data_IF_742194039873
#
_entry.id   IF_742194039873
#
_cell.length_a   1.000
_cell.length_b   1.000
_cell.length_c   1.000
_cell.angle_alpha   90.00
_cell.angle_beta   90.00
_cell.angle_gamma   90.00
#
_symmetry.space_group_name_H-M   'P 1'
#
loop_
_entity.id
_entity.type
_entity.pdbx_description
1 polymer ?
#
# COMPACT_ATOMS: atom_id res chain seq x y z
N UNK A 1 5.59 28.56 -14.14
CA UNK A 1 6.45 27.90 -15.22
C UNK A 1 5.98 26.10 -15.45
N UNK A 2 4.89 26.04 -14.48
CA UNK A 2 5.09 24.67 -14.13
C UNK A 2 3.68 24.73 -15.24
N UNK A 3 2.80 25.22 -15.64
CA UNK A 3 1.73 25.05 -17.19
C UNK A 3 2.51 25.47 -17.91
N UNK A 4 3.21 25.94 -18.64
CA UNK A 4 4.14 25.92 -19.49
C UNK A 4 4.81 24.42 -20.12
N UNK A 5 5.13 23.15 -19.00
CA UNK A 5 5.54 22.13 -19.40
C UNK A 5 4.60 21.37 -19.69
N UNK A 6 3.44 21.44 -19.16
CA UNK A 6 2.59 20.28 -19.77
C UNK A 6 2.05 20.72 -21.23
N UNK A 7 2.10 21.89 -21.92
CA UNK A 7 1.56 22.58 -23.29
C UNK A 7 3.14 22.28 -23.92
N UNK A 8 4.32 22.02 -23.41
CA UNK A 8 5.21 21.51 -24.16
C UNK A 8 5.38 19.88 -24.34
N UNK A 9 4.80 19.33 -23.44
CA UNK A 9 4.80 17.90 -23.68
C UNK A 9 3.54 17.35 -24.76
N UNK A 10 2.60 17.76 -25.21
CA UNK A 10 1.80 18.07 -25.44
C UNK A 10 2.36 18.13 -27.20
N UNK A 11 2.97 19.40 -27.23
CA UNK A 11 3.39 19.77 -28.77
C UNK A 11 4.83 19.25 -28.79
N UNK A 12 5.45 18.07 -28.43
CA UNK A 12 6.49 17.94 -28.49
C UNK A 12 6.04 16.60 -29.10
N UNK A 13 5.02 15.87 -28.52
CA UNK A 13 4.83 14.45 -29.43
C UNK A 13 3.84 15.00 -30.44
N UNK A 14 3.31 15.82 -30.56
CA UNK A 14 2.67 16.26 -32.51
C UNK A 14 3.89 16.41 -33.08
N UNK A 15 5.09 17.38 -32.39
CA UNK A 15 6.15 17.56 -33.70
C UNK A 15 7.48 16.68 -34.15
N UNK A 16 7.23 15.70 -32.71
CA UNK A 16 7.80 13.97 -33.22
C UNK A 16 7.45 13.35 -34.76
N UNK A 17 6.13 13.28 -34.44
CA UNK A 17 5.44 12.30 -35.77
C UNK A 17 6.07 13.33 -37.40
N UNK A 18 5.62 14.50 -37.06
CA UNK A 18 5.58 15.17 -38.27
C UNK A 18 7.57 15.33 -38.70
N UNK A 19 8.54 14.98 -37.62
CA UNK A 19 9.94 14.81 -37.64
C UNK A 19 10.36 14.13 -38.12
N UNK A 20 9.72 12.33 -37.84
CA UNK A 20 10.24 11.26 -38.96
C UNK A 20 9.77 10.89 -39.97
N UNK A 21 8.76 12.39 -40.70
CA UNK A 21 8.26 12.50 -41.96
C UNK A 21 9.36 13.19 -43.19
N UNK A 22 10.17 13.68 -42.12
CA UNK A 22 11.14 15.18 -42.36
C UNK A 22 12.62 14.55 -42.69
N UNK A 23 12.95 13.18 -42.35
CA UNK A 23 14.00 12.81 -42.43
C UNK A 23 14.99 11.64 -43.78
N UNK A 24 13.89 11.56 -44.44
CA UNK A 24 14.26 10.61 -45.11
C UNK A 24 14.12 11.09 -46.77
N UNK A 25 15.10 11.92 -47.27
CA UNK A 25 14.39 12.81 -48.78
C UNK A 25 15.13 11.85 -49.68
N UNK A 26 15.60 10.44 -49.76
CA UNK A 26 16.35 10.18 -50.59
C UNK A 26 15.73 8.53 -51.04
N UNK A 27 14.33 8.20 -51.14
CA UNK A 27 13.75 7.37 -51.90
C UNK A 27 12.35 7.68 -52.48
N UNK A 28 12.51 8.66 -53.10
CA UNK A 28 10.97 9.17 -53.76
C UNK A 28 11.66 10.31 -54.46
N UNK A 29 11.70 9.59 -55.86
CA UNK A 29 12.35 9.85 -57.25
C UNK A 29 11.46 11.16 -57.64
N UNK A 30 11.93 12.39 -58.76
CA UNK A 30 11.39 13.55 -59.05
C UNK A 30 9.62 13.41 -59.69
N UNK A 31 8.69 13.37 -58.80
CA UNK A 31 7.58 13.49 -59.05
C UNK A 31 7.25 14.55 -59.00
N UNK A 32 7.27 15.46 -60.14
CA UNK A 32 6.83 17.15 -60.68
C UNK A 32 4.72 17.62 -59.92
N UNK A 33 5.02 17.85 -59.44
CA UNK A 33 3.61 18.94 -59.19
C UNK A 33 2.22 17.96 -59.18
N UNK A 34 1.58 18.29 -57.96
CA UNK A 34 0.47 18.40 -57.30
C UNK A 34 0.04 17.44 -56.49
N UNK A 35 -0.26 17.67 -55.15
CA UNK A 35 -0.14 16.85 -53.74
C UNK A 35 -2.02 16.56 -54.29
N UNK A 36 -2.54 15.18 -54.59
CA UNK A 36 -3.75 14.74 -54.83
C UNK A 36 -4.58 15.30 -53.55
N UNK A 37 -5.70 16.07 -53.80
CA UNK A 37 -7.06 16.63 -53.08
C UNK A 37 -7.18 15.74 -51.86
N UNK A 38 -6.95 13.99 -51.78
CA UNK A 38 -7.04 12.96 -50.89
C UNK A 38 -6.05 12.99 -49.96
N UNK A 39 -4.47 13.66 -50.13
CA UNK A 39 -3.62 13.52 -48.48
C UNK A 39 -4.43 14.96 -48.21
N UNK A 40 -4.80 16.05 -48.59
CA UNK A 40 -5.61 17.22 -47.87
C UNK A 40 -6.84 16.54 -46.97
N UNK A 41 -7.57 15.60 -47.64
CA UNK A 41 -8.38 15.26 -46.86
C UNK A 41 -8.12 14.09 -45.77
N UNK A 42 -7.28 13.30 -46.08
CA UNK A 42 -6.20 12.81 -44.75
C UNK A 42 -6.23 13.29 -43.79
N UNK A 43 -5.04 14.76 -44.12
CA UNK A 43 -4.74 15.29 -42.80
C UNK A 43 -5.52 16.27 -42.20
N UNK A 44 -7.00 16.47 -42.99
CA UNK A 44 -7.58 17.11 -41.90
C UNK A 44 -8.93 16.68 -41.38
N UNK A 45 -9.06 15.11 -41.91
CA UNK A 45 -9.88 13.60 -41.16
C UNK A 45 -8.80 13.33 -39.98
N UNK A 46 -7.56 13.28 -39.98
CA UNK A 46 -6.68 12.71 -39.00
C UNK A 46 -6.58 13.73 -37.78
N UNK A 47 -6.48 15.32 -38.18
CA UNK A 47 -6.65 16.38 -37.06
C UNK A 47 -7.80 16.54 -36.24
N UNK A 48 -9.22 16.33 -37.25
CA UNK A 48 -10.56 16.17 -36.33
C UNK A 48 -10.71 14.77 -35.63
N UNK A 49 -10.29 14.24 -36.14
CA UNK A 49 -10.02 12.30 -35.29
C UNK A 49 -9.24 12.85 -34.00
N UNK A 50 -8.37 13.24 -33.96
CA UNK A 50 -7.16 13.75 -32.90
C UNK A 50 -7.84 14.80 -32.18
N UNK A 51 -8.48 16.06 -32.07
CA UNK A 51 -9.32 16.80 -31.79
C UNK A 51 -10.35 16.34 -30.71
N UNK A 52 -11.48 15.38 -31.75
CA UNK A 52 -12.23 14.65 -31.59
C UNK A 52 -11.90 13.48 -29.76
N UNK A 53 -10.88 12.45 -30.27
CA UNK A 53 -9.93 11.51 -29.54
C UNK A 53 -9.23 12.55 -28.13
N UNK A 54 -8.63 13.67 -28.11
CA UNK A 54 -8.22 14.13 -27.46
C UNK A 54 -9.51 15.22 -26.16
N UNK A 55 -10.68 15.50 -26.63
CA UNK A 55 -11.71 15.81 -26.44
C UNK A 55 -12.64 15.00 -25.44
N UNK A 56 -12.31 13.82 -25.90
CA UNK A 56 -13.40 12.57 -25.68
C UNK A 56 -12.53 12.07 -24.08
N UNK A 57 -11.42 11.98 -24.18
CA UNK A 57 -10.24 11.84 -23.43
C UNK A 57 -10.30 12.76 -22.06
N UNK A 58 -10.16 13.79 -22.64
CA UNK A 58 -9.56 15.28 -21.84
C UNK A 58 -11.18 15.69 -20.75
N UNK A 59 -12.20 15.80 -21.42
CA UNK A 59 -13.70 16.21 -20.95
C UNK A 59 -13.37 15.78 -19.54
N UNK A 60 -13.43 13.94 -19.19
CA UNK A 60 -14.10 13.08 -18.50
C UNK A 60 -12.68 13.34 -17.17
N UNK A 61 -11.20 13.47 -17.71
CA UNK A 61 -10.83 13.69 -17.07
C UNK A 61 -10.12 15.19 -16.12
N UNK A 62 -10.84 15.70 -17.08
CA UNK A 62 -10.86 17.32 -16.06
C UNK A 62 -12.34 17.39 -15.22
N UNK A 63 -13.10 16.71 -15.69
CA UNK A 63 -14.25 16.82 -14.56
C UNK A 63 -13.80 16.06 -13.41
N UNK A 64 -13.23 14.92 -13.40
CA UNK A 64 -12.50 13.81 -12.26
C UNK A 64 -11.70 15.02 -10.98
N UNK A 65 -10.86 15.82 -12.26
CA UNK A 65 -10.00 17.12 -11.38
C UNK A 65 -10.63 17.67 -10.62
N UNK A 66 -11.60 18.28 -12.07
CA UNK A 66 -12.32 18.98 -10.64
C UNK A 66 -12.91 18.66 -9.44
N UNK A 67 -13.81 17.46 -9.45
CA UNK A 67 -14.37 17.23 -8.34
C UNK A 67 -13.34 16.82 -7.07
N UNK A 68 -12.46 16.79 -7.68
CA UNK A 68 -10.78 16.21 -6.30
C UNK A 68 -11.00 17.50 -5.98
N UNK A 69 -10.56 18.60 -6.32
CA UNK A 69 -10.24 19.66 -6.38
C UNK A 69 -12.03 20.61 -5.28
N UNK A 70 -12.64 20.10 -5.60
CA UNK A 70 -14.22 20.89 -5.38
C UNK A 70 -14.29 19.59 -3.69
N UNK A 71 -14.00 18.56 -3.95
CA UNK A 71 -13.64 18.10 -2.36
C UNK A 71 -12.72 18.60 -1.59
N UNK A 72 -11.51 18.57 -1.81
CA UNK A 72 -10.45 19.13 -0.95
C UNK A 72 -10.79 20.50 -0.32
N UNK A 73 -11.36 21.31 -1.77
CA UNK A 73 -11.47 22.76 -0.88
C UNK A 73 -12.75 22.41 0.16
N UNK A 74 -13.37 21.96 -0.11
CA UNK A 74 -15.00 21.53 0.78
C UNK A 74 -13.91 21.54 1.54
N UNK A 75 -13.71 20.38 2.27
CA UNK A 75 -13.26 20.02 3.85
C UNK A 75 -12.03 21.12 4.32
N UNK A 76 -11.42 21.70 3.47
CA UNK A 76 -10.39 22.67 3.86
C UNK A 76 -11.12 24.11 4.18
N UNK A 77 -12.56 23.96 3.39
CA UNK A 77 -12.92 25.24 3.91
C UNK A 77 -14.70 24.71 5.46
N UNK A 78 -14.09 24.14 5.83
CA UNK A 78 -14.81 23.32 7.09
C UNK A 78 -16.04 22.57 6.56
N UNK A 79 -16.32 21.84 5.20
CA UNK A 79 -16.99 21.00 4.98
C UNK A 79 -17.57 19.60 5.60
N UNK A 80 -18.14 19.62 6.20
CA UNK A 80 -18.86 18.51 6.94
C UNK A 80 -18.47 17.18 6.20
N UNK A 81 -17.89 16.05 6.68
CA UNK A 81 -17.85 14.48 6.44
C UNK A 81 -19.09 14.31 5.90
N UNK A 82 -20.35 14.25 6.92
CA UNK A 82 -21.53 13.37 6.75
C UNK A 82 -22.11 14.27 5.52
N UNK A 83 -21.83 15.60 5.24
CA UNK A 83 -22.34 16.26 4.03
C UNK A 83 -21.59 15.94 2.93
N UNK A 84 -20.59 15.29 2.92
CA UNK A 84 -20.16 15.30 1.53
C UNK A 84 -20.53 14.55 0.54
N UNK A 85 -21.16 13.19 1.04
CA UNK A 85 -21.89 12.62 -0.06
C UNK A 85 -23.18 13.17 -1.09
N UNK A 86 -23.92 14.06 -0.09
CA UNK A 86 -25.27 14.75 -1.06
C UNK A 86 -24.55 15.65 -1.49
N UNK A 87 -23.94 16.69 -1.05
CA UNK A 87 -22.99 17.81 -1.71
C UNK A 87 -22.13 17.62 -3.26
N UNK A 88 -21.12 16.56 -2.59
CA UNK A 88 -20.61 16.09 -3.70
C UNK A 88 -20.48 14.84 -4.49
N UNK A 89 -21.43 13.97 -4.30
CA UNK A 89 -21.52 12.60 -4.74
C UNK A 89 -20.92 11.84 -4.83
N UNK A 90 -19.81 12.03 -3.73
CA UNK A 90 -18.69 11.15 -3.37
C UNK A 90 -19.30 9.34 -2.15
N UNK A 91 -18.79 8.51 -3.32
CA UNK A 91 -18.65 7.26 -2.39
C UNK A 91 -18.32 6.90 -1.01
N UNK A 92 -18.47 6.20 -0.04
CA UNK A 92 -18.29 5.58 1.17
C UNK A 92 -16.58 6.09 1.07
N UNK A 93 -15.66 5.55 0.26
CA UNK A 93 -14.27 4.52 0.06
C UNK A 93 -13.60 5.97 -0.36
N UNK A 94 -14.20 7.28 -1.52
CA UNK A 94 -13.71 8.25 -1.85
C UNK A 94 -14.13 9.60 -1.23
N UNK A 95 -14.88 9.65 -0.30
CA UNK A 95 -15.36 10.77 1.04
C UNK A 95 -13.99 10.41 2.15
N UNK A 96 -14.01 9.27 2.27
CA UNK A 96 -12.81 8.58 3.29
C UNK A 96 -11.15 9.08 2.83
N UNK A 97 -11.00 8.65 1.38
CA UNK A 97 -9.75 9.32 1.32
C UNK A 97 -9.58 10.62 0.96
N UNK A 98 -10.56 11.32 0.71
CA UNK A 98 -10.25 12.52 0.57
C UNK A 98 -10.03 13.09 1.55
N UNK A 99 -11.12 13.13 2.33
CA UNK A 99 -11.37 13.72 3.87
C UNK A 99 -10.05 13.65 4.47
N UNK A 100 -9.28 12.26 4.62
CA UNK A 100 -7.79 11.74 5.11
C UNK A 100 -7.04 12.92 4.42
N UNK A 101 -7.29 12.98 3.37
CA UNK A 101 -5.88 13.52 2.43
C UNK A 101 -5.89 14.83 2.76
N UNK A 102 -7.23 15.81 2.91
CA UNK A 102 -7.63 17.21 3.06
C UNK A 102 -6.83 17.14 4.60
N UNK A 103 -6.94 16.44 5.48
CA UNK A 103 -6.55 16.72 6.99
C UNK A 103 -4.91 16.48 7.04
N UNK A 104 -4.36 16.39 6.29
CA UNK A 104 -2.81 16.12 6.06
C UNK A 104 -2.20 17.32 6.88
N UNK A 105 -2.38 18.22 6.27
CA UNK A 105 -2.10 19.80 6.98
C UNK A 105 -1.29 19.92 8.23
N UNK A 106 -3.76 19.68 8.89
CA UNK A 106 -3.74 19.82 10.32
C UNK A 106 -2.69 18.83 10.53
N UNK A 107 -2.78 17.39 10.81
CA UNK A 107 -1.98 16.12 11.06
C UNK A 107 -0.92 16.79 11.48
N UNK A 108 -0.18 17.34 10.33
CA UNK A 108 1.43 17.56 9.98
C UNK A 108 1.77 17.50 11.52
N UNK A 109 0.96 18.98 12.41
CA UNK A 109 1.64 19.11 13.97
C UNK A 109 1.09 18.34 15.25
N UNK A 110 0.38 17.16 14.94
CA UNK A 110 -0.52 16.74 15.66
C UNK A 110 0.73 15.66 16.31
N UNK A 111 0.33 15.83 17.76
CA UNK A 111 1.56 14.07 18.43
C UNK A 111 0.57 12.67 17.48
N UNK A 112 1.68 12.00 17.54
CA UNK A 112 1.84 10.92 16.54
C UNK A 112 2.21 9.45 18.19
N UNK A 113 1.26 8.63 18.17
CA UNK A 113 1.74 7.40 19.11
C UNK A 113 3.03 6.87 19.21
N UNK A 114 4.00 6.68 17.82
CA UNK A 114 5.04 6.47 17.90
C UNK A 114 6.27 7.03 17.93
N UNK A 115 6.16 8.13 18.11
CA UNK A 115 7.37 9.02 17.98
C UNK A 115 6.93 10.68 17.82
N UNK A 116 7.32 11.53 18.56
CA UNK A 116 7.57 12.96 18.37
C UNK A 116 5.98 13.32 17.12
N UNK A 117 6.18 13.69 16.12
CA UNK A 117 4.57 14.45 15.29
C UNK A 117 4.59 13.73 14.31
N UNK A 118 3.48 13.48 13.87
CA UNK A 118 3.14 12.58 12.52
C UNK A 118 3.96 12.97 11.43
N UNK A 119 4.37 14.21 11.27
CA UNK A 119 5.54 14.50 10.13
C UNK A 119 6.54 13.82 9.75
N UNK A 120 7.11 13.82 11.27
CA UNK A 120 8.50 13.10 11.47
C UNK A 120 7.85 11.75 11.20
N UNK A 121 7.50 10.74 11.62
CA UNK A 121 6.93 9.66 11.24
C UNK A 121 6.19 9.29 9.59
N UNK A 122 5.31 10.44 9.12
CA UNK A 122 5.83 10.10 8.03
C UNK A 122 6.99 10.67 6.85
N UNK A 123 7.73 11.14 7.22
CA UNK A 123 8.92 11.76 6.58
C UNK A 123 9.91 10.42 7.02
N UNK A 124 10.15 9.36 7.98
CA UNK A 124 10.85 8.71 8.35
C UNK A 124 10.45 7.33 7.38
N UNK A 125 9.09 7.16 7.20
CA UNK A 125 8.14 6.44 6.67
C UNK A 125 8.56 6.60 5.00
N UNK A 126 8.26 7.77 4.35
CA UNK A 126 8.94 7.74 3.36
C UNK A 126 10.27 7.77 2.90
N UNK A 127 11.44 7.78 3.55
CA UNK A 127 12.71 7.66 3.75
C UNK A 127 13.27 6.16 3.75
N UNK A 128 12.01 5.43 3.79
CA UNK A 128 12.03 4.05 4.33
C UNK A 128 11.60 3.43 2.84
N UNK A 129 11.21 4.03 2.49
CA UNK A 129 10.40 3.71 1.07
C UNK A 129 10.74 4.06 -0.14
N UNK A 130 11.79 4.29 0.22
CA UNK A 130 12.92 5.19 -1.03
C UNK A 130 12.28 5.01 -2.47
N UNK A 131 11.74 6.12 -2.78
CA UNK A 131 11.79 6.28 -3.98
C UNK A 131 12.98 7.24 -4.43
N UNK A 132 14.07 6.77 -5.03
CA UNK A 132 15.58 7.09 -5.08
C UNK A 132 15.60 8.39 -5.68
N UNK A 133 14.72 8.62 -7.01
CA UNK A 133 14.37 9.57 -7.68
C UNK A 133 13.26 10.35 -7.33
N UNK A 134 12.05 10.17 -6.08
CA UNK A 134 11.34 10.95 -6.29
C UNK A 134 10.10 11.17 -7.61
N UNK A 135 9.22 12.00 -6.98
CA UNK A 135 8.28 11.74 -7.87
C UNK A 135 9.19 13.30 -8.93
N UNK A 136 9.06 13.27 -10.38
CA UNK A 136 9.94 14.12 -11.17
C UNK A 136 11.12 14.72 -10.93
N UNK A 137 11.77 14.09 -9.86
CA UNK A 137 13.51 14.03 -9.58
C UNK A 137 12.60 15.18 -8.27
N UNK A 138 12.00 15.13 -8.02
CA UNK A 138 11.50 15.81 -6.12
C UNK A 138 11.18 14.77 -5.09
N UNK A 139 12.18 14.51 -4.07
CA UNK A 139 11.87 14.09 -3.36
C UNK A 139 10.66 14.15 -2.53
N UNK A 140 10.13 12.90 -2.24
CA UNK A 140 8.95 13.12 -1.46
C UNK A 140 8.98 13.58 0.00
N UNK A 141 10.34 13.11 0.09
CA UNK A 141 10.50 14.05 1.41
C UNK A 141 10.56 15.71 1.44
N UNK A 142 10.54 16.10 0.87
CA UNK A 142 10.60 17.60 0.58
C UNK A 142 8.94 17.87 0.15
N UNK A 143 8.19 17.24 -0.45
CA UNK A 143 6.76 17.10 -0.46
C UNK A 143 5.77 17.24 0.86
N UNK A 144 6.46 16.57 1.99
CA UNK A 144 5.86 16.77 2.97
C UNK A 144 6.36 17.19 3.98
N UNK A 145 7.64 18.26 3.93
CA UNK A 145 8.13 19.32 4.70
C UNK A 145 7.43 20.31 5.37
N UNK A 146 6.79 20.81 5.06
CA UNK A 146 5.52 21.68 5.74
C UNK A 146 4.12 21.52 5.24
N UNK A 147 3.39 22.24 6.06
CA UNK A 147 2.07 21.98 5.55
C UNK A 147 1.81 22.81 4.20
N UNK A 148 2.55 24.00 3.81
CA UNK A 148 2.17 24.18 2.19
C UNK A 148 2.28 22.96 1.32
N UNK A 149 3.85 22.63 1.48
CA UNK A 149 4.17 21.56 0.65
C UNK A 149 3.53 20.42 0.76
N UNK A 150 2.72 19.87 2.23
CA UNK A 150 1.85 18.87 1.81
C UNK A 150 0.24 19.16 0.67
N UNK A 151 -0.21 20.65 1.14
CA UNK A 151 -1.51 21.21 0.77
C UNK A 151 -0.62 21.15 -1.08
N UNK A 152 0.59 21.70 -1.64
CA UNK A 152 0.96 21.40 -3.15
C UNK A 152 1.05 20.01 -3.46
N UNK A 153 1.43 19.13 -2.68
CA UNK A 153 1.13 17.57 -2.86
C UNK A 153 0.17 17.50 -3.10
N UNK A 154 -1.12 17.50 -2.57
CA UNK A 154 -2.34 17.30 -2.60
C UNK A 154 -2.75 18.04 -4.33
N UNK A 155 -2.42 18.94 -4.39
CA UNK A 155 -3.07 20.08 -5.54
C UNK A 155 -2.68 19.66 -7.15
N UNK A 156 -1.07 19.07 -6.45
CA UNK A 156 -0.57 18.93 -7.78
C UNK A 156 0.27 17.98 -8.67
N UNK A 157 1.42 17.57 -7.37
CA UNK A 157 2.19 16.12 -7.47
C UNK A 157 0.96 14.86 -7.87
N UNK A 158 0.00 15.18 -6.63
CA UNK A 158 -0.75 14.23 -7.16
C UNK A 158 -2.16 13.89 -8.38
N UNK A 159 -1.95 14.82 -8.44
CA UNK A 159 -2.92 14.67 -9.85
C UNK A 159 -2.51 14.81 -11.21
N UNK A 160 -1.21 15.09 -10.90
CA UNK A 160 0.00 15.12 -12.40
C UNK A 160 0.27 13.67 -12.42
N UNK A 161 0.67 13.08 -10.88
CA UNK A 161 1.45 11.52 -11.19
C UNK A 161 -0.19 10.37 -11.22
N UNK A 162 -0.87 10.81 -10.90
CA UNK A 162 -2.46 10.05 -11.82
C UNK A 162 -2.56 10.05 -12.93
N UNK A 163 -2.32 11.01 -13.67
CA UNK A 163 -2.75 11.94 -15.00
C UNK A 163 -1.61 10.93 -15.92
N UNK A 164 0.04 10.94 -15.60
CA UNK A 164 1.33 10.40 -15.89
C UNK A 164 0.96 8.90 -16.13
N UNK A 165 0.26 8.69 -14.81
CA UNK A 165 0.01 6.97 -14.43
C UNK A 165 -0.67 6.64 -15.23
N UNK A 166 -2.23 7.42 -15.36
CA UNK A 166 -3.53 6.82 -16.75
C UNK A 166 -3.27 6.95 -18.07
N UNK A 167 -2.40 7.77 -18.50
CA UNK A 167 -1.76 7.83 -19.79
C UNK A 167 -0.91 6.53 -20.30
N UNK A 168 -0.14 6.37 -19.53
CA UNK A 168 1.24 5.48 -19.47
C UNK A 168 -0.13 3.89 -19.50
N UNK A 169 -0.99 3.64 -18.55
CA UNK A 169 -1.12 2.18 -18.24
C UNK A 169 -2.25 2.13 -19.69
N UNK A 170 -2.95 3.00 -19.93
CA UNK A 170 -3.96 3.24 -21.25
C UNK A 170 -3.10 3.20 -22.29
N UNK A 171 -1.78 3.68 -22.72
CA UNK A 171 -0.81 3.41 -24.00
C UNK A 171 -0.65 1.80 -24.12
N UNK A 172 0.36 1.38 -23.20
CA UNK A 172 1.19 -0.32 -22.43
C UNK A 172 -0.97 -0.74 -22.39
N UNK A 173 -1.55 -0.65 -22.91
CA UNK A 173 -3.11 -1.71 -23.07
C UNK A 173 -3.38 -2.18 -21.53
N UNK A 174 -2.66 -1.69 -20.67
CA UNK A 174 -3.20 -2.34 -19.31
C UNK A 174 -4.68 -1.81 -18.84
N UNK A 175 -5.28 -0.75 -18.89
CA UNK A 175 -6.00 -0.28 -18.79
C UNK A 175 -7.14 0.52 -20.25
N UNK A 176 -8.64 -0.21 -20.29
CA UNK A 176 -9.15 0.33 -21.59
C UNK A 176 -9.26 1.46 -21.54
N UNK A 177 -9.46 2.56 -20.98
CA UNK A 177 -9.89 4.16 -20.35
C UNK A 177 -8.75 4.87 -19.58
N UNK A 178 -8.00 5.39 -20.28
CA UNK A 178 -7.34 6.65 -19.77
C UNK A 178 -8.08 7.24 -18.18
N UNK A 179 -9.08 7.73 -18.92
CA UNK A 179 -9.93 8.59 -18.05
C UNK A 179 -10.63 8.22 -16.81
N UNK A 180 -11.13 6.68 -16.98
CA UNK A 180 -11.63 5.82 -15.97
C UNK A 180 -10.39 5.91 -15.11
N UNK A 181 -8.87 5.18 -15.52
CA UNK A 181 -8.13 5.47 -14.63
C UNK A 181 -7.84 6.22 -13.84
N UNK A 182 -7.17 7.16 -14.36
CA UNK A 182 -7.67 8.84 -13.77
C UNK A 182 -8.45 9.22 -12.50
N UNK A 183 -9.68 8.79 -12.68
CA UNK A 183 -10.91 9.04 -11.62
C UNK A 183 -10.73 8.09 -10.89
N UNK A 184 -10.28 6.88 -11.22
CA UNK A 184 -10.23 5.73 -10.10
C UNK A 184 -8.95 6.24 -9.24
N UNK A 185 -7.66 6.80 -9.62
CA UNK A 185 -6.75 6.95 -9.36
C UNK A 185 -6.58 8.26 -8.64
N UNK A 186 -7.59 9.42 -8.49
CA UNK A 186 -7.55 10.36 -7.39
C UNK A 186 -8.69 10.07 -6.93
N UNK A 187 -9.72 9.74 -6.89
CA UNK A 187 -11.21 9.68 -6.13
C UNK A 187 -11.05 8.31 -4.96
N UNK A 188 -10.81 7.75 -5.80
CA UNK A 188 -10.88 5.92 -4.67
C UNK A 188 -9.70 5.20 -5.09
N UNK A 189 -8.03 5.20 -4.93
CA UNK A 189 -6.93 4.85 -5.51
C UNK A 189 -7.22 3.39 -4.24
N UNK A 190 -6.55 2.14 -5.56
CA UNK A 190 -6.31 0.92 -5.00
C UNK A 190 -4.99 0.83 -5.06
N UNK A 191 -4.25 1.43 -5.38
CA UNK A 191 -2.60 1.22 -4.61
C UNK A 191 -2.03 1.15 -3.44
N UNK A 192 -1.40 0.46 -2.81
CA UNK A 192 -0.73 -0.04 -1.91
C UNK A 192 0.01 1.42 -0.89
N UNK A 193 0.46 2.55 -1.85
CA UNK A 193 1.24 3.71 -1.05
C UNK A 193 -0.42 4.36 -0.78
N UNK A 194 -1.00 4.61 -1.53
CA UNK A 194 -2.14 5.51 -0.60
C UNK A 194 -2.90 4.65 0.16
N UNK A 195 -3.09 3.35 -0.02
CA UNK A 195 -3.73 2.61 0.99
C UNK A 195 -2.87 2.81 1.98
N UNK A 196 -1.95 2.56 2.15
CA UNK A 196 -1.00 2.42 3.34
C UNK A 196 -1.37 3.96 4.31
N UNK A 197 -1.28 4.84 3.18
CA UNK A 197 -0.98 6.45 3.83
C UNK A 197 -2.42 6.86 4.20
N UNK A 198 -3.28 6.11 3.42
CA UNK A 198 -4.54 6.25 4.72
C UNK A 198 -4.87 5.54 5.49
N UNK A 199 -4.27 4.84 5.86
CA UNK A 199 -4.63 3.95 7.04
C UNK A 199 -3.57 4.25 8.06
N UNK A 200 -2.19 5.14 7.91
CA UNK A 200 -1.19 5.55 8.68
C UNK A 200 -2.11 6.81 9.35
N UNK A 201 -3.15 7.69 8.70
CA UNK A 201 -4.13 8.74 8.76
C UNK A 201 -4.87 8.39 9.56
N UNK A 202 -5.38 7.06 9.61
CA UNK A 202 -6.73 6.99 10.30
C UNK A 202 -6.15 6.78 11.70
N UNK A 203 -5.22 6.07 11.87
CA UNK A 203 -4.51 5.09 12.59
C UNK A 203 -4.63 6.33 13.85
N UNK A 204 -3.43 7.31 13.26
CA UNK A 204 -3.10 8.97 14.05
C UNK A 204 -4.06 9.39 14.10
N UNK A 205 -5.02 9.65 13.57
CA UNK A 205 -6.45 9.91 14.28
C UNK A 205 -7.36 9.87 14.88
N UNK A 206 -7.12 8.53 15.26
CA UNK A 206 -7.69 7.56 15.82
C UNK A 206 -7.16 7.15 17.78
N UNK A 207 -5.57 7.19 17.58
CA UNK A 207 -4.87 7.07 18.53
C UNK A 207 -4.89 8.42 19.17
N UNK A 208 -4.74 9.56 18.31
CA UNK A 208 -4.99 11.19 19.05
C UNK A 208 -6.60 11.48 19.57
N UNK A 209 -7.61 10.95 19.13
CA UNK A 209 -8.47 10.97 19.30
C UNK A 209 -9.10 10.30 20.55
N UNK A 210 -8.87 9.05 20.63
CA UNK A 210 -8.79 8.26 22.16
C UNK A 210 -8.32 8.14 22.79
N UNK A 211 -7.18 8.62 22.48
CA UNK A 211 -5.72 8.12 23.48
C UNK A 211 -5.62 6.65 23.89
N UNK A 212 -5.98 5.56 23.16
CA UNK A 212 -5.68 4.43 23.99
C UNK A 212 -4.97 3.81 23.79
N UNK A 213 -4.34 3.04 24.78
CA UNK A 213 -3.16 2.32 24.90
C UNK A 213 -2.89 1.16 24.30
N UNK A 214 -3.99 0.80 23.21
CA UNK A 214 -3.92 -0.26 22.32
C UNK A 214 -2.78 0.07 21.55
N UNK A 215 -2.21 1.55 20.81
CA UNK A 215 -1.26 2.09 20.21
C UNK A 215 -0.35 1.80 20.87
N UNK A 216 0.34 1.56 21.68
CA UNK A 216 1.65 1.07 22.39
C UNK A 216 2.05 -0.02 21.91
N UNK A 217 0.84 -1.10 21.30
CA UNK A 217 1.39 -2.57 20.79
C UNK A 217 1.86 -2.68 19.41
N UNK A 218 2.24 -1.07 19.03
CA UNK A 218 3.12 -0.98 18.02
C UNK A 218 4.76 -1.33 18.33
N UNK A 219 4.60 -0.69 19.96
CA UNK A 219 6.21 -1.65 20.27
C UNK A 219 6.44 -3.02 19.95
N UNK A 220 7.62 -3.72 19.44
CA UNK A 220 7.06 -5.22 19.28
C UNK A 220 7.60 -5.55 20.62
N UNK A 221 8.00 -5.33 21.75
CA UNK A 221 8.43 -5.61 23.11
C UNK A 221 7.03 -5.58 24.06
N UNK A 222 6.04 -4.75 23.64
CA UNK A 222 4.90 -4.52 24.61
C UNK A 222 4.18 -5.32 23.65
N UNK A 223 4.12 -5.53 22.48
CA UNK A 223 3.45 -6.85 21.70
C UNK A 223 3.73 -8.23 22.16
N UNK A 224 4.91 -8.52 22.31
CA UNK A 224 5.46 -9.73 22.64
C UNK A 224 4.79 -9.83 24.40
N UNK A 225 4.97 -9.06 24.67
CA UNK A 225 4.40 -9.41 26.32
C UNK A 225 3.52 -9.93 26.56
N UNK A 226 2.74 -8.18 25.99
CA UNK A 226 0.95 -9.02 26.02
C UNK A 226 0.25 -9.62 25.78
N UNK A 227 1.20 -10.07 24.20
CA UNK A 227 0.72 -11.66 23.89
C UNK A 227 0.70 -12.51 24.27
N UNK A 228 1.95 -12.90 25.32
CA UNK A 228 2.12 -13.77 26.31
C UNK A 228 1.91 -13.95 27.75
N UNK A 229 0.95 -12.52 28.39
CA UNK A 229 0.08 -12.40 29.47
C UNK A 229 -1.15 -12.66 28.72
N UNK A 230 -1.59 -13.06 27.86
CA UNK A 230 -2.99 -13.31 27.42
C UNK A 230 -3.16 -14.63 26.90
N UNK A 231 -1.92 -15.44 26.43
CA UNK A 231 -2.09 -16.80 26.10
C UNK A 231 -1.88 -16.58 24.32
N UNK A 232 -1.86 -15.47 24.22
CA UNK A 232 -1.38 -15.70 22.66
C UNK A 232 -0.57 -16.09 21.84
N UNK A 233 -0.60 -16.73 20.61
CA UNK A 233 0.55 -17.46 20.44
C UNK A 233 1.74 -16.25 19.86
N UNK A 234 2.69 -16.42 20.27
CA UNK A 234 3.61 -15.16 19.71
C UNK A 234 5.31 -15.83 19.52
N UNK A 235 5.95 -15.22 19.00
CA UNK A 235 7.37 -15.67 18.89
C UNK A 235 8.31 -15.85 19.97
N UNK A 236 8.54 -17.10 20.46
CA UNK A 236 9.50 -16.87 21.61
C UNK A 236 10.68 -16.41 22.03
N UNK A 237 10.40 -15.82 22.86
CA UNK A 237 11.99 -14.60 23.31
C UNK A 237 12.88 -15.17 24.21
N UNK A 238 14.14 -15.08 24.24
CA UNK A 238 15.14 -15.50 24.63
C UNK A 238 15.04 -15.06 26.44
N UNK A 239 14.41 -15.76 27.31
CA UNK A 239 14.24 -15.29 28.86
C UNK A 239 15.64 -15.40 29.61
N UNK A 240 16.72 -15.97 28.97
CA UNK A 240 17.84 -15.54 29.58
C UNK A 240 18.76 -14.45 28.81
N UNK A 241 19.43 -14.06 29.99
CA UNK A 241 20.53 -13.04 29.26
C UNK A 241 22.02 -13.82 28.22
N UNK A 242 22.16 -13.63 26.99
CA UNK A 242 23.25 -14.38 27.15
C UNK A 242 24.22 -13.68 26.36
N UNK A 243 25.42 -14.19 25.94
CA UNK A 243 26.15 -12.93 25.37
C UNK A 243 26.60 -13.66 23.92
N UNK A 244 26.80 -13.21 22.50
CA UNK A 244 26.60 -13.47 21.51
C UNK A 244 27.87 -12.46 20.94
N UNK A 245 28.87 -13.51 20.29
CA UNK A 245 29.80 -13.13 19.12
C UNK A 245 29.15 -13.36 17.43
N UNK A 246 29.31 -12.19 17.22
CA UNK A 246 28.91 -11.83 16.00
C UNK A 246 30.42 -11.37 15.24
N UNK A 247 30.91 -12.19 14.06
CA UNK A 247 31.90 -12.19 12.81
C UNK A 247 31.86 -11.87 11.88
N UNK A 248 32.24 -11.06 11.06
CA UNK A 248 32.10 -11.04 9.61
C UNK A 248 32.90 -12.09 9.03
N UNK A 249 32.73 -12.48 8.25
CA UNK A 249 33.00 -13.81 7.10
C UNK A 249 34.58 -13.47 6.65
N UNK A 250 34.62 -12.34 6.12
CA UNK A 250 35.89 -11.78 5.71
C UNK A 250 36.58 -11.02 6.36
N UNK A 251 36.65 -10.36 7.22
CA UNK A 251 37.73 -9.10 8.04
C UNK A 251 38.31 -10.29 8.97
N UNK A 252 40.12 -9.94 9.11
CA UNK A 252 41.05 -10.45 9.91
C UNK A 252 41.07 -9.20 11.11
N UNK A 253 42.23 -10.26 11.63
CA UNK A 253 42.43 -9.44 12.53
C UNK A 253 42.00 -8.78 14.14
N UNK A 254 40.71 -9.50 14.26
CA UNK A 254 39.40 -9.08 15.11
C UNK A 254 39.03 -8.18 14.79
N UNK A 255 38.86 -7.46 13.12
CA UNK A 255 37.94 -6.39 12.93
C UNK A 255 36.90 -7.45 12.83
N UNK A 256 35.49 -6.62 12.71
CA UNK A 256 34.71 -7.33 12.47
C UNK A 256 34.29 -8.41 13.57
N UNK A 257 34.19 -8.14 14.71
CA UNK A 257 33.89 -8.89 15.72
C UNK A 257 33.31 -8.19 16.79
N UNK A 258 31.71 -8.77 16.49
CA UNK A 258 31.14 -7.82 17.89
C UNK A 258 30.92 -8.72 19.20
N UNK A 259 31.36 -8.38 20.11
CA UNK A 259 30.55 -9.08 21.43
C UNK A 259 29.38 -8.41 22.04
N UNK A 260 28.24 -8.85 22.21
CA UNK A 260 26.90 -8.54 22.40
C UNK A 260 27.12 -9.09 23.47
N UNK A 261 26.82 -8.72 25.06
CA UNK A 261 26.70 -9.22 26.03
C UNK A 261 25.53 -9.02 26.93
N UNK A 262 25.18 -9.62 27.66
CA UNK A 262 23.70 -9.97 28.17
C UNK A 262 22.79 -9.35 27.46
N UNK A 263 22.80 -10.11 26.08
CA UNK A 263 21.62 -9.65 25.26
C UNK A 263 20.41 -10.22 25.23
N UNK A 264 19.20 -9.62 25.61
CA UNK A 264 17.93 -10.25 26.27
C UNK A 264 17.04 -8.98 25.19
N UNK A 265 16.30 -8.46 25.73
CA UNK A 265 15.36 -7.80 25.27
C UNK A 265 15.57 -6.80 26.02
N UNK A 266 16.16 -5.60 25.44
CA UNK A 266 16.39 -4.47 26.04
C UNK A 266 16.81 -2.77 25.33
N UNK A 267 17.06 -1.75 25.31
CA UNK A 267 17.23 -0.57 24.58
C UNK A 267 16.18 -0.84 23.17
N UNK A 268 17.29 -1.26 21.86
CA UNK A 268 16.83 -1.79 20.67
C UNK A 268 16.56 -2.90 19.65
N UNK A 269 16.58 -4.05 20.74
CA UNK A 269 17.12 -5.13 20.05
C UNK A 269 15.85 -6.33 21.43
N UNK A 270 15.37 -6.78 20.35
CA UNK A 270 15.02 -7.87 20.82
C UNK A 270 15.29 -9.53 20.34
N UNK A 271 15.69 -10.30 20.92
CA UNK A 271 16.10 -11.45 20.42
C UNK A 271 14.77 -12.96 20.81
N UNK A 272 15.13 -13.03 19.80
CA UNK A 272 13.81 -14.21 19.22
C UNK A 272 14.58 -15.55 18.66
N UNK A 273 13.94 -16.69 19.11
CA UNK A 273 14.16 -18.16 18.31
C UNK A 273 13.94 -17.78 17.11
N UNK A 274 14.62 -18.49 16.56
CA UNK A 274 14.92 -18.37 15.14
C UNK A 274 13.48 -19.77 14.59
N UNK A 275 12.49 -19.22 13.99
CA UNK A 275 11.48 -20.39 13.78
C UNK A 275 11.49 -20.57 12.67
N UNK A 276 11.03 -21.78 11.72
CA UNK A 276 11.28 -22.35 10.59
C UNK A 276 10.00 -22.60 10.27
N UNK A 277 9.80 -22.66 8.71
CA UNK A 277 8.33 -23.21 7.99
C UNK A 277 8.12 -24.64 8.40
N UNK A 278 6.97 -25.23 8.55
CA UNK A 278 6.34 -26.35 8.74
C UNK A 278 6.97 -27.27 6.94
N UNK A 279 6.42 -28.66 7.40
CA UNK A 279 7.07 -29.01 6.25
C UNK A 279 5.78 -29.03 5.05
N UNK A 280 4.57 -28.80 5.19
CA UNK A 280 3.48 -28.22 4.40
C UNK A 280 3.70 -27.22 3.65
N UNK A 281 4.41 -26.22 4.21
CA UNK A 281 4.89 -24.58 3.69
C UNK A 281 5.86 -24.81 2.93
N UNK A 282 7.27 -25.97 3.53
CA UNK A 282 8.28 -26.34 2.98
C UNK A 282 8.32 -27.19 1.17
N UNK A 283 7.40 -27.47 1.43
CA UNK A 283 6.94 -28.13 0.11
C UNK A 283 6.18 -27.39 -1.08
N UNK A 284 5.96 -26.22 -1.21
CA UNK A 284 5.35 -25.05 -1.67
C UNK A 284 6.56 -24.05 -2.03
N UNK A 285 7.84 -23.99 -1.57
CA UNK A 285 8.59 -23.47 -1.29
C UNK A 285 10.08 -23.76 -2.15
N UNK A 286 10.89 -23.13 -2.56
CA UNK A 286 12.78 -23.70 -2.81
C UNK A 286 12.96 -23.83 -1.50
N UNK A 287 14.17 -24.32 -1.74
CA UNK A 287 15.05 -24.92 -0.96
C UNK A 287 15.79 -23.73 -0.11
N UNK A 288 15.94 -23.71 1.37
CA UNK A 288 16.24 -23.06 1.69
C UNK A 288 15.66 -21.50 1.80
N UNK A 289 14.13 -21.67 1.48
CA UNK A 289 13.59 -20.51 1.42
C UNK A 289 13.23 -19.34 2.91
N UNK A 290 13.29 -18.72 3.41
CA UNK A 290 13.35 -17.41 4.69
C UNK A 290 12.00 -18.26 5.36
N UNK A 291 11.78 -17.85 6.35
CA UNK A 291 10.29 -18.14 7.26
C UNK A 291 9.31 -17.39 5.97
N UNK A 292 8.09 -18.28 5.44
CA UNK A 292 7.33 -17.14 4.71
C UNK A 292 6.25 -17.35 6.19
N UNK A 293 5.72 -16.29 5.87
CA UNK A 293 4.44 -15.28 6.73
C UNK A 293 3.13 -15.13 5.41
N UNK A 294 2.06 -15.09 6.33
CA UNK A 294 0.55 -14.72 5.77
C UNK A 294 0.26 -13.20 6.27
N UNK A 295 0.37 -12.61 5.57
CA UNK A 295 -0.20 -10.88 6.12
C UNK A 295 -1.72 -11.32 6.05
N UNK A 296 -2.31 -11.03 7.26
CA UNK A 296 -3.92 -11.19 7.74
C UNK A 296 -4.03 -9.50 7.95
N UNK A 297 -4.38 -8.79 7.32
CA UNK A 297 -5.36 -7.63 7.61
C UNK A 297 -6.62 -7.40 8.34
N UNK A 298 -7.18 -6.90 9.32
CA UNK A 298 -7.94 -7.05 10.29
C UNK A 298 -8.30 -5.59 10.55
N UNK A 299 -10.03 -5.49 10.38
CA UNK A 299 -10.67 -4.48 10.58
C UNK A 299 -11.25 -4.41 12.33
N UNK A 300 -11.48 -3.06 12.89
CA UNK A 300 -12.43 -3.06 14.31
C UNK A 300 -12.98 -1.91 14.02
N UNK A 301 -14.16 -1.86 14.95
CA UNK A 301 -15.02 -1.04 15.24
C UNK A 301 -14.74 -0.32 16.49
N UNK A 302 -14.04 -1.20 17.59
CA UNK A 302 -14.24 -0.70 18.93
C UNK A 302 -13.69 0.43 19.36
N UNK A 303 -12.98 0.85 18.26
CA UNK A 303 -12.78 2.62 18.56
C UNK A 303 -13.71 3.42 18.89
N UNK A 304 -14.85 3.38 17.91
CA UNK A 304 -16.38 4.36 18.08
C UNK A 304 -17.02 4.52 19.07
N UNK A 305 -17.01 3.77 20.33
CA UNK A 305 -17.74 4.42 21.72
C UNK A 305 -16.80 4.96 21.62
N UNK A 306 -15.54 5.27 22.02
CA UNK A 306 -14.68 6.56 22.10
C UNK A 306 -14.91 7.55 21.69
N UNK A 307 -15.05 7.85 20.54
CA UNK A 307 -15.53 8.49 19.70
C UNK A 307 -16.85 9.18 19.19
N UNK A 308 -18.30 8.95 20.67
CA UNK A 308 -19.46 8.66 20.73
C UNK A 308 -20.32 8.02 19.71
N UNK A 309 -19.87 6.74 19.04
CA UNK A 309 -20.61 6.38 17.99
C UNK A 309 -21.10 4.63 18.44
N UNK A 310 -22.17 4.45 18.17
CA UNK A 310 -22.34 2.80 17.98
C UNK A 310 -21.75 1.71 16.58
N UNK A 311 -21.02 0.77 16.94
CA UNK A 311 -20.17 -0.15 16.11
C UNK A 311 -21.43 -0.58 15.35
N UNK A 312 -21.84 -0.85 14.03
CA UNK A 312 -22.06 -1.94 13.16
C UNK A 312 -22.25 -3.36 13.50
N UNK A 313 -21.10 -3.82 13.70
CA UNK A 313 -20.99 -4.86 14.53
C UNK A 313 -19.85 -5.16 15.67
N UNK A 314 -19.77 -6.37 16.32
CA UNK A 314 -18.51 -6.52 17.22
C UNK A 314 -18.17 -7.43 16.68
N UNK A 315 -16.71 -7.05 17.27
CA UNK A 315 -15.34 -7.74 16.89
C UNK A 315 -14.99 -7.85 15.51
N UNK A 316 -13.53 -7.89 15.48
CA UNK A 316 -12.58 -7.86 14.42
C UNK A 316 -13.10 -8.82 13.36
N UNK A 317 -12.36 -8.45 12.24
CA UNK A 317 -12.81 -8.82 10.76
C UNK A 317 -11.68 -8.75 10.03
N UNK A 318 -11.74 -10.13 9.40
CA UNK A 318 -10.27 -10.09 8.23
C UNK A 318 -11.03 -9.56 7.09
N UNK A 319 -10.49 -8.51 6.50
CA UNK A 319 -10.29 -7.64 5.30
C UNK A 319 -9.57 -8.49 4.17
N UNK A 320 -8.52 -9.05 4.14
CA UNK A 320 -7.89 -9.54 3.31
C UNK A 320 -6.33 -10.45 4.10
N UNK A 321 -5.89 -10.94 2.56
CA UNK A 321 -5.02 -12.21 3.32
C UNK A 321 -4.24 -12.26 2.07
N UNK A 322 -2.80 -12.09 2.70
CA UNK A 322 -1.34 -12.57 1.44
C UNK A 322 -0.52 -13.11 2.54
N UNK A 323 -0.44 -14.63 1.55
CA UNK A 323 0.58 -15.58 1.84
C UNK A 323 1.84 -14.76 1.03
N UNK A 324 3.19 -14.30 1.80
CA UNK A 324 4.49 -14.15 1.16
C UNK A 324 5.50 -15.75 1.21
N UNK A 325 5.45 -16.23 -0.21
CA UNK A 325 6.28 -17.48 -0.22
C UNK A 325 7.49 -16.85 -0.72
N UNK A 326 8.07 -17.30 0.15
CA UNK A 326 9.92 -16.76 0.23
C UNK A 326 11.01 -17.41 -1.19
N UNK A 327 11.56 -16.32 -1.72
CA UNK A 327 12.36 -16.66 -2.99
C UNK A 327 13.51 -17.30 -2.38
N UNK A 328 14.47 -18.15 -3.51
CA UNK A 328 15.22 -18.52 -3.59
C UNK A 328 16.38 -17.54 -3.06
N UNK A 329 17.29 -17.75 -2.27
CA UNK A 329 18.47 -17.00 -1.67
C UNK A 329 18.08 -15.57 -0.95
N UNK A 330 16.81 -15.71 -0.89
CA UNK A 330 16.13 -14.09 0.01
C UNK A 330 16.58 -14.51 1.47
N UNK A 331 17.57 -13.35 2.20
CA UNK A 331 17.21 -14.01 3.55
C UNK A 331 16.22 -13.58 4.56
N UNK A 332 15.13 -12.86 3.68
CA UNK A 332 13.77 -12.53 4.38
C UNK A 332 12.70 -12.55 3.53
N UNK A 333 11.28 -12.64 4.10
CA UNK A 333 10.13 -12.58 3.09
C UNK A 333 9.62 -11.44 2.61
N UNK A 334 10.26 -10.57 2.48
CA UNK A 334 10.20 -9.11 1.60
C UNK A 334 10.73 -9.53 0.33
N UNK A 335 11.48 -10.89 0.25
CA UNK A 335 11.52 -10.96 -1.27
C UNK A 335 10.81 -12.10 -1.57
N UNK A 336 9.43 -11.79 -1.75
CA UNK A 336 8.46 -12.92 -2.11
C UNK A 336 7.65 -13.09 -3.26
N UNK A 337 6.83 -13.68 -3.50
CA UNK A 337 5.73 -14.19 -4.32
C UNK A 337 4.61 -13.83 -3.14
N UNK A 338 3.78 -13.09 -3.42
CA UNK A 338 2.71 -12.22 -3.01
C UNK A 338 1.32 -13.07 -3.47
N UNK A 339 0.94 -14.35 -2.39
CA UNK A 339 -0.23 -15.15 -3.30
C UNK A 339 -1.40 -14.76 -2.12
N UNK A 340 -2.40 -14.28 -3.20
CA UNK A 340 -3.73 -14.60 -2.51
C UNK A 340 -3.99 -15.59 -2.09
N UNK A 341 -4.76 -15.28 -0.98
CA UNK A 341 -5.56 -16.21 -0.24
C UNK A 341 -6.72 -15.89 -0.35
N UNK A 342 -7.48 -16.15 -0.69
CA UNK A 342 -9.32 -15.81 -0.65
C UNK A 342 -9.97 -16.46 0.62
N UNK A 343 -9.45 -16.31 1.89
CA UNK A 343 -10.05 -16.25 3.53
C UNK A 343 -11.23 -15.51 3.33
N UNK A 344 -11.83 -14.99 2.44
CA UNK A 344 -13.01 -14.41 2.60
C UNK A 344 -14.57 -15.16 3.80
N UNK A 345 -15.39 -14.44 4.52
CA UNK A 345 -15.47 -15.49 4.88
C UNK A 345 -16.15 -17.01 4.70
N UNK A 346 -15.78 -18.17 5.12
CA UNK A 346 -16.30 -19.26 4.62
C UNK A 346 -14.65 -20.04 3.70
N UNK A 347 -13.77 -18.78 3.22
CA UNK A 347 -12.58 -19.31 2.88
C UNK A 347 -11.87 -20.19 3.11
N UNK A 348 -11.75 -21.74 2.16
CA UNK A 348 -10.29 -22.43 2.68
C UNK A 348 -9.24 -22.23 2.50
N UNK A 349 -8.50 -23.17 3.11
CA UNK A 349 -6.82 -22.31 3.35
C UNK A 349 -5.96 -22.85 1.30
N UNK A 350 -6.96 -22.79 0.26
CA UNK A 350 -6.63 -22.74 -0.92
C UNK A 350 -5.97 -21.02 -1.01
N UNK A 351 -4.90 -21.81 -2.01
CA UNK A 351 -4.05 -20.35 -2.55
C UNK A 351 -4.67 -20.09 -3.87
N UNK A 352 -4.83 -18.51 -4.06
CA UNK A 352 -5.39 -17.91 -5.40
C UNK A 352 -3.73 -17.70 -6.44
N UNK A 353 -4.13 -16.92 -7.12
CA UNK A 353 -3.07 -16.27 -7.99
C UNK A 353 -1.76 -15.70 -7.16
N UNK A 354 -0.79 -15.60 -7.52
CA UNK A 354 0.12 -14.54 -7.27
C UNK A 354 0.77 -13.82 -8.07
N UNK A 355 1.62 -12.48 -7.40
CA UNK A 355 1.96 -11.85 -8.13
C UNK A 355 3.67 -11.43 -7.64
N UNK A 356 4.60 -11.33 -8.52
CA UNK A 356 5.73 -11.58 -8.07
C UNK A 356 6.16 -9.78 -7.85
N UNK A 357 6.50 -9.63 -6.35
CA UNK A 357 7.12 -8.20 -6.03
C UNK A 357 8.49 -8.31 -6.28
N UNK A 358 9.25 -7.58 -7.05
CA UNK A 358 10.53 -7.41 -6.93
C UNK A 358 10.67 -6.45 -5.59
N UNK A 359 11.53 -6.66 -4.84
CA UNK A 359 11.75 -5.98 -3.43
C UNK A 359 10.39 -4.84 -3.26
N UNK A 360 9.46 -4.66 -2.71
CA UNK A 360 8.24 -3.57 -2.59
C UNK A 360 9.06 -2.22 -2.55
N UNK A 361 10.32 -1.84 -1.79
CA UNK A 361 11.15 -0.67 -1.66
C UNK A 361 11.62 -0.24 -3.62
N UNK A 362 12.07 -1.33 -4.15
CA UNK A 362 12.18 -1.03 -5.35
C UNK A 362 11.41 -0.65 -6.22
N UNK A 363 9.70 -0.72 -6.29
CA UNK A 363 9.14 -0.31 -6.61
C UNK A 363 8.33 1.06 -6.46
N UNK A 364 8.77 2.51 -6.06
CA UNK A 364 8.77 3.37 -5.71
C UNK A 364 8.14 4.08 -6.98
N UNK A 365 7.76 4.05 -8.41
CA UNK A 365 7.07 4.44 -9.08
C UNK A 365 5.82 3.30 -9.40
N UNK A 366 5.93 2.33 -8.75
CA UNK A 366 4.72 1.26 -8.82
C UNK A 366 3.61 1.62 -7.99
N UNK A 367 4.15 2.27 -6.98
CA UNK A 367 3.77 2.63 -5.36
C UNK A 367 2.22 3.95 -5.59
N UNK A 368 3.16 4.72 -6.48
CA UNK A 368 2.24 5.73 -6.94
C UNK A 368 1.00 5.40 -7.75
N UNK A 369 0.79 4.23 -8.06
CA UNK A 369 0.27 3.91 -9.38
C UNK A 369 0.84 3.88 -10.68
N UNK A 370 2.37 4.44 -10.96
CA UNK A 370 2.75 4.14 -11.97
C UNK A 370 3.62 3.11 -12.30
N UNK A 371 3.18 1.83 -13.45
CA UNK A 371 3.72 0.73 -13.36
C UNK A 371 5.40 1.00 -14.09
N UNK A 372 6.11 0.63 -13.32
CA UNK A 372 7.35 0.55 -13.90
C UNK A 372 8.10 -0.46 -14.21
N UNK A 373 7.22 -1.47 -14.21
CA UNK A 373 6.84 -2.93 -14.86
C UNK A 373 5.55 -3.66 -14.80
N UNK A 374 5.19 -3.63 -16.29
CA UNK A 374 3.90 -4.10 -16.26
C UNK A 374 4.12 -5.86 -16.63
N UNK A 375 4.91 -6.44 -16.06
CA UNK A 375 5.33 -7.56 -16.13
C UNK A 375 4.90 -8.48 -14.81
N UNK A 376 4.43 -7.85 -14.00
CA UNK A 376 3.56 -8.51 -13.01
C UNK A 376 2.38 -8.55 -12.97
N UNK A 377 2.51 -10.17 -14.11
CA UNK A 377 1.16 -10.56 -14.28
C UNK A 377 0.77 -11.51 -13.31
N UNK A 378 -0.32 -11.83 -13.12
CA UNK A 378 -0.37 -12.81 -12.24
C UNK A 378 0.12 -13.86 -12.61
N UNK A 379 0.70 -14.55 -11.25
CA UNK A 379 1.09 -15.96 -11.46
C UNK A 379 0.49 -17.07 -11.20
N UNK A 380 0.79 -18.15 -11.69
CA UNK A 380 0.20 -19.24 -10.71
C UNK A 380 1.15 -20.19 -10.23
N UNK A 381 2.21 -20.16 -10.80
CA UNK A 381 3.48 -21.33 -10.36
C UNK A 381 5.05 -19.95 -9.61
N UNK A 382 5.23 -20.57 -8.87
CA UNK A 382 6.16 -20.27 -8.17
C UNK A 382 7.67 -19.89 -9.29
N UNK A 383 8.21 -18.55 -8.97
CA UNK A 383 9.14 -18.44 -10.45
C UNK A 383 10.19 -18.93 -10.41
N UNK A 384 11.09 -19.77 -9.08
CA UNK A 384 12.34 -20.37 -9.16
C UNK A 384 11.82 -21.44 -8.83
N UNK A 385 10.64 -22.12 -8.70
CA UNK A 385 10.63 -24.12 -8.71
C UNK A 385 10.33 -24.13 -9.79
N UNK A 386 9.17 -23.38 -10.43
CA UNK A 386 8.15 -23.90 -11.35
C UNK A 386 6.84 -24.73 -10.86
N UNK A 387 6.83 -24.58 -9.31
CA UNK A 387 5.99 -25.21 -8.51
C UNK A 387 4.58 -24.43 -8.91
N UNK A 388 3.15 -25.10 -9.37
CA UNK A 388 1.85 -24.85 -9.16
C UNK A 388 1.48 -24.40 -8.07
N UNK A 389 1.32 -23.19 -7.38
CA UNK A 389 1.03 -22.06 -6.30
C UNK A 389 -0.72 -22.35 -6.35
N UNK A 390 -1.66 -21.36 -7.14
CA UNK A 390 -2.74 -21.35 -7.49
C UNK A 390 -3.13 -22.65 -7.35
N UNK A 391 -4.35 -22.87 -6.51
CA UNK A 391 -5.25 -23.89 -6.28
C UNK A 391 -4.73 -24.98 -5.66
N UNK A 392 -3.33 -24.94 -4.69
CA UNK A 392 -2.63 -25.51 -3.59
C UNK A 392 -3.29 -25.07 -2.17
N UNK A 393 -3.35 -26.06 -1.26
CA UNK A 393 -3.63 -25.42 -0.08
C UNK A 393 -2.57 -24.99 1.35
N UNK A 394 -3.11 -24.18 1.70
CA UNK A 394 -1.79 -23.48 2.59
C UNK A 394 -2.63 -24.19 3.74
N UNK A 395 -2.31 -24.96 4.38
CA UNK A 395 -2.97 -25.92 5.73
C UNK A 395 -2.96 -24.85 6.68
N UNK A 396 -3.98 -24.39 7.17
CA UNK A 396 -4.05 -23.55 8.82
C UNK A 396 -4.34 -21.97 8.40
N UNK A 397 -4.62 -21.66 6.96
CA UNK A 397 -4.44 -20.08 6.71
C UNK A 397 -5.84 -19.41 7.21
N UNK A 398 -6.87 -20.52 7.03
CA UNK A 398 -8.28 -19.75 7.65
C UNK A 398 -8.31 -20.11 9.27
N UNK A 399 -6.83 -20.87 9.99
CA UNK A 399 -7.09 -20.66 11.31
C UNK A 399 -5.90 -19.57 11.72
N UNK A 400 -5.43 -18.92 11.17
CA UNK A 400 -4.82 -17.70 10.79
C UNK A 400 -5.24 -16.41 10.65
N UNK A 401 -6.51 -16.45 10.32
CA UNK A 401 -7.38 -15.50 9.69
C UNK A 401 -7.86 -15.84 10.98
N UNK A 402 -8.51 -16.22 11.19
CA UNK A 402 -9.35 -16.51 12.60
C UNK A 402 -8.29 -16.37 14.25
N UNK A 403 -7.19 -16.50 14.12
CA UNK A 403 -6.46 -16.29 15.36
C UNK A 403 -6.34 -14.59 15.24
N UNK A 404 -5.99 -14.19 13.73
CA UNK A 404 -5.84 -12.50 13.95
C UNK A 404 -6.98 -11.72 14.24
N UNK A 405 -8.21 -12.31 14.21
CA UNK A 405 -9.00 -11.54 14.48
C UNK A 405 -9.59 -11.52 16.09
N UNK A 406 -9.52 -12.94 16.82
CA UNK A 406 -9.26 -13.31 17.77
C UNK A 406 -7.91 -12.13 18.44
N UNK A 407 -6.96 -11.83 17.91
CA UNK A 407 -5.77 -11.52 18.73
C UNK A 407 -6.26 -9.86 18.92
N UNK A 408 -6.75 -9.68 17.72
CA UNK A 408 -7.44 -8.15 17.08
C UNK A 408 -8.31 -7.63 18.75
N UNK A 409 -9.05 -8.77 18.70
CA UNK A 409 -10.57 -8.36 19.59
C UNK A 409 -9.57 -8.15 21.13
N UNK A 410 -8.59 -9.01 21.66
CA UNK A 410 -8.02 -9.72 22.78
C UNK A 410 -7.05 -8.60 23.29
N UNK A 411 -6.09 -7.78 22.29
CA UNK A 411 -5.01 -6.98 22.46
C UNK A 411 -5.55 -5.58 22.17
N UNK A 412 -6.02 -5.30 20.77
CA UNK A 412 -6.10 -4.02 20.70
C UNK A 412 -7.53 -3.54 19.61
N UNK A 413 -8.46 -3.99 20.51
CA UNK A 413 -9.83 -3.31 19.93
C UNK A 413 -10.26 -1.94 19.67
N UNK A 414 -9.60 -1.37 19.99
CA UNK A 414 -9.59 0.31 19.73
C UNK A 414 -9.15 0.75 19.02
N UNK A 415 -8.05 0.06 18.60
CA UNK A 415 -7.11 0.34 16.89
C UNK A 415 -7.70 -0.47 15.78
N UNK A 416 -8.20 0.93 14.72
CA UNK A 416 -9.29 0.51 13.43
C UNK A 416 -8.29 -0.77 12.39
N UNK A 417 -7.62 -1.03 12.61
CA UNK A 417 -6.88 -1.55 11.15
C UNK A 417 -5.74 -2.11 12.04
N UNK A 418 -5.08 -3.40 11.89
CA UNK A 418 -4.18 -4.49 11.85
C UNK A 418 -4.02 -5.12 11.07
N UNK A 419 -2.48 -4.43 10.86
CA UNK A 419 -1.47 -5.91 9.74
C UNK A 419 -0.67 -7.50 10.19
N UNK A 420 -1.44 -8.10 10.34
CA UNK A 420 -0.51 -9.28 11.43
C UNK A 420 0.41 -9.99 10.60
N UNK A 421 1.45 -10.64 11.21
CA UNK A 421 2.41 -11.70 10.41
C UNK A 421 2.58 -12.80 11.37
N UNK A 422 2.26 -13.65 10.07
CA UNK A 422 1.89 -15.15 10.69
C UNK A 422 2.50 -16.17 9.99
N UNK A 423 3.23 -16.83 11.01
CA UNK A 423 4.41 -17.82 10.66
C UNK A 423 3.66 -19.18 10.78
N UNK A 424 3.79 -20.17 10.06
CA UNK A 424 3.03 -21.65 9.96
C UNK A 424 4.66 -22.66 10.21
N UNK A 425 4.94 -22.65 11.55
CA UNK A 425 5.79 -23.65 12.43
C UNK A 425 5.38 -24.99 12.27
N UNK A 426 6.96 -25.89 12.43
CA UNK A 426 6.39 -27.41 12.60
C UNK A 426 5.66 -27.17 14.15
N UNK A 427 4.77 -27.85 14.35
CA UNK A 427 3.57 -28.45 15.42
C UNK A 427 4.93 -28.76 16.39
N UNK A 428 4.85 -28.20 17.83
CA UNK A 428 5.53 -29.06 19.09
C UNK A 428 5.02 -30.45 19.26
N UNK A 429 3.69 -30.49 19.45
CA UNK A 429 2.72 -31.39 20.15
C UNK A 429 2.79 -32.71 19.31
N UNK A 430 3.24 -32.88 18.06
CA UNK A 430 3.32 -34.16 17.48
C UNK A 430 2.37 -34.32 16.31
N UNK A 431 1.21 -33.30 16.25
CA UNK A 431 0.47 -32.91 15.75
C UNK A 431 0.76 -33.19 13.94
N UNK A 432 -0.15 -32.74 13.00
CA UNK A 432 -0.42 -32.75 11.80
C UNK A 432 -0.20 -31.39 10.92
N UNK A 433 -0.99 -30.91 12.14
CA UNK A 433 -1.33 -29.11 11.91
C UNK A 433 -0.64 -28.14 12.24
N UNK A 434 -0.25 -27.08 11.42
CA UNK A 434 1.01 -26.14 11.84
C UNK A 434 0.42 -25.66 12.82
N UNK A 435 1.89 -25.14 14.13
CA UNK A 435 1.82 -24.33 14.77
C UNK A 435 1.53 -23.01 14.17
N UNK A 436 0.66 -22.30 15.04
CA UNK A 436 0.72 -20.59 14.07
C UNK A 436 0.85 -19.39 15.25
N UNK A 437 2.00 -19.16 14.57
CA UNK A 437 2.52 -18.05 15.58
C UNK A 437 2.67 -16.58 14.99
N UNK A 438 2.20 -15.26 16.14
CA UNK A 438 2.57 -14.03 15.40
C UNK A 438 3.41 -13.44 15.88
N UNK A 439 4.47 -13.22 14.68
CA UNK A 439 5.63 -12.38 14.90
C UNK A 439 5.08 -10.96 15.07
N UNK A 440 4.54 -10.09 14.73
CA UNK A 440 4.45 -8.34 15.02
C UNK A 440 3.04 -8.05 14.57
N UNK A 441 2.45 -7.36 14.74
CA UNK A 441 1.37 -6.17 14.28
C UNK A 441 1.39 -4.98 13.98
N UNK A 442 1.51 -4.52 12.91
CA UNK A 442 1.50 -3.30 12.44
C UNK A 442 0.21 -2.62 12.32
N UNK A 443 0.44 -1.68 12.86
CA UNK A 443 -1.10 -0.31 13.41
C UNK A 443 -1.29 0.35 12.17
N UNK A 444 -0.28 0.72 11.15
CA UNK A 444 -0.38 1.51 9.96
C UNK A 444 0.06 0.67 9.38
N UNK A 445 -0.85 -0.37 9.25
CA UNK A 445 -0.66 -1.81 7.69
C UNK A 445 -0.80 -1.42 6.33
N UNK A 446 -0.31 -1.96 5.26
CA UNK A 446 -0.50 -1.92 4.31
C UNK A 446 -0.40 -3.87 3.84
N UNK A 447 -0.87 -4.03 2.26
CA UNK A 447 -1.09 -4.97 1.72
C UNK A 447 -2.49 -5.04 1.37
N UNK A 448 -3.29 -4.64 0.15
CA UNK A 448 -4.30 -4.99 -0.04
C UNK A 448 -3.98 -5.15 -1.38
N UNK A 449 -3.50 -6.89 -1.54
CA UNK A 449 -3.38 -7.44 -2.60
C UNK A 449 -4.06 -8.61 -2.61
N UNK A 450 -4.77 -9.08 -4.06
CA UNK A 450 -5.27 -10.43 -3.72
C UNK A 450 -6.82 -9.63 -3.51
N UNK A 451 -7.54 -10.59 -3.03
CA UNK A 451 -9.42 -10.46 -2.71
C UNK A 451 -9.28 -10.04 -1.51
N UNK A 452 -9.95 -8.35 -1.81
CA UNK A 452 -9.83 -7.39 -0.64
C UNK A 452 -11.64 -7.72 -0.64
N UNK A 453 -12.20 -7.72 0.83
CA UNK A 453 -13.18 -6.89 1.60
C UNK A 453 -13.82 -5.51 1.23
N UNK A 454 -13.50 -5.12 -0.17
CA UNK A 454 -13.38 -3.28 -0.39
C UNK A 454 -14.59 -2.89 0.17
N UNK A 455 -16.08 -3.39 0.51
CA UNK A 455 -16.80 -2.49 0.48
C UNK A 455 -16.63 -3.31 2.36
N UNK A 456 -16.68 -3.83 3.12
CA UNK A 456 -16.28 -3.77 4.43
C UNK A 456 -15.17 -2.77 4.65
N UNK A 457 -13.93 -2.77 4.08
CA UNK A 457 -13.14 -1.65 4.17
C UNK A 457 -13.86 -0.74 4.09
N UNK A 458 -14.12 -0.04 2.97
CA UNK A 458 -14.91 1.48 3.17
C UNK A 458 -15.86 1.74 3.67
N UNK A 459 -16.69 0.52 4.77
CA UNK A 459 -17.60 1.02 5.77
C UNK A 459 -17.05 1.39 7.16
N UNK A 460 -15.78 0.54 7.25
CA UNK A 460 -15.12 0.79 8.47
C UNK A 460 -14.24 2.24 8.63
N UNK A 461 -14.14 2.49 7.28
CA UNK A 461 -13.09 4.00 6.57
C UNK A 461 -14.44 5.27 7.32
N UNK A 462 -15.59 5.00 6.05
CA UNK A 462 -16.52 5.82 6.41
C UNK A 462 -16.96 5.89 7.63
N UNK A 463 -17.31 5.31 8.63
CA UNK A 463 -17.56 5.06 10.45
C UNK A 463 -16.84 6.17 11.06
N UNK A 464 -15.34 5.27 10.84
CA UNK A 464 -14.07 6.25 11.60
C UNK A 464 -14.14 7.70 11.03
N UNK A 465 -13.91 7.88 9.91
CA UNK A 465 -13.81 9.49 9.73
C UNK A 465 -15.11 10.27 9.69
N UNK A 466 -16.24 9.68 9.76
CA UNK A 466 -17.27 10.32 10.40
C UNK A 466 -16.97 10.79 11.89
N UNK A 467 -16.78 9.52 12.79
CA UNK A 467 -16.73 10.04 13.90
C UNK A 467 -15.79 11.15 14.56
N UNK A 468 -14.59 10.69 13.71
CA UNK A 468 -13.19 11.63 13.70
C UNK A 468 -13.31 13.11 13.53
N UNK A 469 -14.41 13.12 12.19
CA UNK A 469 -15.01 14.39 12.30
C UNK A 469 -15.85 15.42 13.33
N UNK A 470 -16.56 14.65 13.69
CA UNK A 470 -17.36 15.30 14.92
C UNK A 470 -16.71 15.10 16.11
N UNK A 471 -15.72 14.28 16.41
CA UNK A 471 -14.70 14.63 17.03
C UNK A 471 -13.78 15.99 17.43
N UNK A 472 -13.57 16.44 16.06
CA UNK A 472 -12.55 17.17 15.80
C UNK A 472 -13.36 18.43 15.73
N UNK A 473 -14.59 18.43 15.28
CA UNK A 473 -15.50 19.61 15.25
C UNK A 473 -15.61 20.18 16.97
N UNK A 474 -16.03 19.80 17.57
CA UNK A 474 -16.33 19.73 19.66
C UNK A 474 -14.87 20.35 19.96
N UNK A 475 -13.57 20.01 19.30
CA UNK A 475 -12.26 20.68 19.61
C UNK A 475 -12.39 22.16 19.40
#
# INVERSE_FOLDING_TARGET
>A
AVCCGSLVAAATLGSGAAVIATRQPQLLGPLSGQVPPCVVGLGVGAGGAIVCVGAAVGAPMLWSLLQYWRALAFFWTGGRYADAEKKLGLSKFSRAHLYSLASVPWLMRQPHYRTGTFQEDMLTNLRNVVMPTGLFGVPLSICARTRLHAMLTAWFVIPTAAFCGSIYRSVWGMERSAAACFERSLLAPRDWLQLWRLNCRLASMTALATQSKDFELEDKWTFIRTCMEKGIPVTPVMDKPVTLIAKDVLEEGGMGIHVLKNVLHGGRWILQEKLDNCEAVKQLLPPDAPLSTMRVLTGSQGALPALGRRPAHSGARTLCTVWRAGRLGASTDHSCVMVDVPSGRGGGDVLGAGSTSAHWYASGWKSLGMPVSTRDGSIASHPDTGLQLSGRRLAGAARAAALCERAHDALMPGVPLAGWDVAFCPPRDGSTEPELVLLEANLSCNFFRGSVAWGEYAELLDAHFAALDDWRRRR
#
